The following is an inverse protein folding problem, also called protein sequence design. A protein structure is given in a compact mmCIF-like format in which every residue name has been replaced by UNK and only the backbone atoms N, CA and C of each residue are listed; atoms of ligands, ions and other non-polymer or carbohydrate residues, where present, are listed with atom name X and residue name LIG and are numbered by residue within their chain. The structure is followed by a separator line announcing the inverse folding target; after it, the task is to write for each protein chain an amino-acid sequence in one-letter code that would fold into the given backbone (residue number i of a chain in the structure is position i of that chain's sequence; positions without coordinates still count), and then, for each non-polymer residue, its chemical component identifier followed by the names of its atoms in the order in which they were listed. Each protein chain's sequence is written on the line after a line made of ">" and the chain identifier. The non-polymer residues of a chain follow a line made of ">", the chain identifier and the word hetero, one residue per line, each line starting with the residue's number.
data_IF_107584884071
#
_entry.id   IF_107584884071
#
_cell.length_a   1.000
_cell.length_b   1.000
_cell.length_c   1.000
_cell.angle_alpha   90.00
_cell.angle_beta   90.00
_cell.angle_gamma   90.00
#
_symmetry.space_group_name_H-M   'P 1'
#
loop_
_entity.id
_entity.type
_entity.pdbx_description
1 polymer ?
#
# COMPACT_ATOMS: atom_id res chain seq x y z
N UNK A 1 -14.59 -2.89 24.82
CA UNK A 1 -14.38 -4.34 26.12
C UNK A 1 -13.25 -5.07 25.48
N UNK A 2 -13.17 -5.46 24.08
CA UNK A 2 -12.24 -6.09 23.47
C UNK A 2 -11.05 -5.64 23.28
N UNK A 3 -11.35 -4.29 23.01
CA UNK A 3 -10.10 -3.00 22.61
C UNK A 3 -9.51 -3.18 23.88
N UNK A 4 -9.65 -3.30 25.13
CA UNK A 4 -8.70 -2.79 26.42
C UNK A 4 -8.39 -3.81 27.05
N UNK A 5 -9.26 -5.53 26.71
CA UNK A 5 -8.56 -6.13 26.88
C UNK A 5 -7.24 -6.98 25.52
N UNK A 6 -7.27 -6.72 24.92
CA UNK A 6 -6.25 -6.55 23.97
C UNK A 6 -5.14 -6.67 24.37
N UNK A 7 -5.24 -4.75 24.63
CA UNK A 7 -4.54 -3.57 25.18
C UNK A 7 -3.38 -4.11 26.54
N UNK A 8 -4.30 -4.82 27.32
CA UNK A 8 -3.91 -5.02 28.64
C UNK A 8 -3.09 -6.63 28.23
N UNK A 9 -3.35 -7.11 27.37
CA UNK A 9 -2.57 -8.62 27.33
C UNK A 9 -1.16 -8.68 26.43
N UNK A 10 -1.57 -7.50 25.59
CA UNK A 10 -0.35 -7.21 24.69
C UNK A 10 0.83 -6.40 25.62
N UNK A 11 0.10 -5.24 26.25
CA UNK A 11 0.81 -4.73 27.48
C UNK A 11 1.55 -5.63 28.57
N UNK A 12 1.02 -6.49 28.80
CA UNK A 12 1.86 -7.28 29.56
C UNK A 12 2.66 -8.23 29.32
N UNK A 13 2.71 -9.10 27.59
CA UNK A 13 3.37 -9.82 27.05
C UNK A 13 4.27 -8.63 26.96
N UNK A 14 4.50 -7.60 26.69
CA UNK A 14 5.58 -6.98 25.70
C UNK A 14 6.35 -6.39 27.51
N UNK A 15 5.62 -6.21 28.62
CA UNK A 15 6.53 -5.54 29.91
C UNK A 15 7.43 -7.12 30.05
N UNK A 16 6.55 -8.35 29.74
CA UNK A 16 7.45 -9.88 30.62
C UNK A 16 8.65 -10.10 28.96
N UNK A 17 8.67 -9.56 28.03
CA UNK A 17 9.65 -9.40 26.79
C UNK A 17 10.70 -8.15 26.32
N UNK A 18 10.37 -7.34 27.19
CA UNK A 18 10.74 -5.68 26.85
C UNK A 18 11.94 -5.26 27.23
N UNK A 19 12.91 -6.14 27.98
CA UNK A 19 14.28 -5.98 28.35
C UNK A 19 15.73 -5.50 27.31
N UNK A 20 14.83 -5.56 26.04
CA UNK A 20 15.69 -5.00 24.77
C UNK A 20 15.61 -3.52 24.61
N UNK A 21 15.89 -2.27 25.34
CA UNK A 21 15.60 -0.98 24.77
C UNK A 21 17.50 -0.48 24.16
N UNK A 22 17.65 -1.11 22.81
CA UNK A 22 18.45 -0.19 22.36
C UNK A 22 17.60 0.85 22.25
N UNK A 23 18.08 2.18 23.07
CA UNK A 23 17.81 3.56 22.33
C UNK A 23 18.06 3.54 21.05
N UNK A 24 16.63 3.59 20.00
CA UNK A 24 17.50 4.20 18.52
C UNK A 24 16.93 5.45 18.74
N UNK A 25 17.99 6.11 18.72
CA UNK A 25 18.01 8.00 18.81
C UNK A 25 17.44 8.24 16.93
N UNK A 26 16.58 8.43 16.75
CA UNK A 26 15.66 8.94 15.41
C UNK A 26 16.45 10.30 15.02
N UNK A 27 17.22 9.68 13.99
CA UNK A 27 18.25 10.10 13.52
C UNK A 27 18.06 10.89 12.19
N UNK A 28 17.40 12.38 12.04
CA UNK A 28 17.19 12.61 10.69
C UNK A 28 18.02 12.26 9.45
N UNK A 29 19.29 11.94 9.56
CA UNK A 29 19.78 11.34 8.59
C UNK A 29 19.42 10.02 8.23
N UNK A 30 18.41 9.68 8.88
CA UNK A 30 17.53 7.86 8.24
C UNK A 30 16.52 8.40 7.41
N UNK A 31 16.31 9.61 7.06
CA UNK A 31 15.52 10.01 5.69
C UNK A 31 16.51 9.95 4.58
N UNK A 32 17.66 10.84 4.95
CA UNK A 32 18.07 10.85 3.61
C UNK A 32 18.75 9.35 2.95
N UNK A 33 18.26 8.27 3.87
CA UNK A 33 18.75 6.19 2.92
C UNK A 33 17.71 6.62 2.19
N UNK A 34 15.91 6.76 3.13
CA UNK A 34 14.76 6.80 2.00
C UNK A 34 14.66 7.42 0.57
N UNK A 35 15.88 8.50 0.35
CA UNK A 35 15.80 9.30 -0.94
C UNK A 35 16.76 8.49 -1.87
N UNK A 36 17.55 7.46 -1.47
CA UNK A 36 18.65 6.65 -2.11
C UNK A 36 17.50 5.69 -3.12
N UNK A 37 16.35 5.71 -2.74
CA UNK A 37 15.18 4.70 -3.61
C UNK A 37 14.34 6.09 -4.13
N UNK A 38 14.59 6.23 -5.18
CA UNK A 38 13.33 6.58 -5.24
C UNK A 38 12.29 6.67 -6.11
N UNK A 39 12.51 5.68 -6.73
CA UNK A 39 11.33 4.59 -7.41
C UNK A 39 10.45 3.95 -6.56
N UNK A 40 10.86 3.39 -5.48
CA UNK A 40 10.58 2.73 -4.55
C UNK A 40 9.37 3.87 -3.67
N UNK A 41 10.02 5.01 -3.34
CA UNK A 41 9.52 6.08 -2.57
C UNK A 41 8.02 6.44 -3.18
N UNK A 42 8.30 6.70 -4.37
CA UNK A 42 7.30 7.08 -5.60
C UNK A 42 5.93 5.91 -5.61
N UNK A 43 6.44 4.41 -5.85
CA UNK A 43 5.22 3.57 -5.57
C UNK A 43 4.48 3.36 -4.42
N UNK A 44 5.92 4.04 -3.09
CA UNK A 44 5.13 3.79 -1.63
C UNK A 44 3.98 5.18 -1.44
N UNK A 45 4.34 6.09 -2.25
CA UNK A 45 3.67 7.68 -2.22
C UNK A 45 2.34 6.81 -3.05
N UNK A 46 2.11 6.62 -3.97
CA UNK A 46 1.24 6.05 -5.02
C UNK A 46 0.38 5.31 -4.35
N UNK A 47 0.88 3.95 -3.90
CA UNK A 47 -0.22 2.95 -2.82
C UNK A 47 -0.38 3.05 -1.95
N UNK A 48 0.19 4.00 -1.24
CA UNK A 48 -0.48 4.59 0.02
C UNK A 48 -1.52 5.73 -0.01
N UNK A 49 -1.23 6.42 -0.78
CA UNK A 49 -2.06 7.37 -1.54
C UNK A 49 -4.04 6.84 -1.94
N UNK A 50 -3.38 6.10 -2.44
CA UNK A 50 -4.72 5.15 -3.45
C UNK A 50 -5.35 4.49 -2.16
N UNK A 51 -4.12 3.55 -1.24
CA UNK A 51 -4.74 2.82 -0.29
C UNK A 51 -5.73 3.70 1.07
N UNK A 52 -5.15 5.04 1.06
CA UNK A 52 -6.12 6.03 1.81
C UNK A 52 -7.70 6.20 1.10
N UNK A 53 -7.41 6.91 -0.39
CA UNK A 53 -8.72 7.05 -0.71
C UNK A 53 -9.67 5.74 -0.42
N UNK A 54 -8.96 4.32 -1.27
CA UNK A 54 -9.82 3.05 -0.90
C UNK A 54 -10.68 3.38 0.18
N UNK A 55 -9.76 3.24 1.70
CA UNK A 55 -10.44 3.23 3.18
C UNK A 55 -11.29 4.14 3.46
N UNK A 56 -11.37 5.28 2.95
CA UNK A 56 -12.05 6.47 3.43
C UNK A 56 -13.25 6.90 2.37
N UNK A 57 -13.07 6.68 1.16
CA UNK A 57 -14.01 8.02 0.08
C UNK A 57 -14.83 6.15 -0.46
N UNK A 58 -14.54 5.29 -0.80
CA UNK A 58 -14.45 3.99 -1.58
C UNK A 58 -16.50 3.75 -1.05
N UNK A 59 -16.32 3.51 0.35
CA UNK A 59 -17.11 3.15 0.81
C UNK A 59 -18.82 4.01 0.74
N UNK A 60 -18.37 5.05 0.73
CA UNK A 60 -19.28 6.57 0.37
C UNK A 60 -19.42 6.74 -1.15
N UNK A 61 -18.26 6.12 -1.62
CA UNK A 61 -19.06 5.89 -3.28
C UNK A 61 -19.94 4.48 -3.70
N UNK A 62 -19.40 3.29 -3.20
CA UNK A 62 -20.32 2.61 -3.50
C UNK A 62 -21.53 2.65 -2.67
N UNK A 63 -22.07 3.27 -1.46
CA UNK A 63 -23.25 3.61 -1.11
C UNK A 63 -24.04 4.31 -1.88
N UNK A 64 -23.51 5.66 -2.43
CA UNK A 64 -23.64 6.47 -3.67
C UNK A 64 -24.26 5.57 -4.91
N UNK A 65 -24.00 4.57 -4.95
CA UNK A 65 -23.92 3.66 -6.51
C UNK A 65 -25.18 2.28 -5.88
N UNK A 66 -25.91 2.72 -4.46
CA UNK A 66 -26.96 1.80 -3.86
C UNK A 66 -26.45 0.25 -3.75
N UNK A 67 -25.44 0.51 -3.19
CA UNK A 67 -24.76 -0.69 -2.85
C UNK A 67 -25.20 -0.59 -1.33
N UNK A 68 -25.77 -1.78 -0.85
CA UNK A 68 -26.33 -1.20 0.38
C UNK A 68 -25.05 -1.51 1.71
N UNK A 69 -25.34 -0.78 2.82
CA UNK A 69 -24.23 -1.12 3.74
C UNK A 69 -23.47 -2.91 4.38
N UNK A 70 -24.41 -3.51 4.42
CA UNK A 70 -24.24 -5.03 4.20
C UNK A 70 -23.24 -5.43 3.37
N UNK A 71 -23.91 -5.30 2.14
CA UNK A 71 -22.75 -5.46 0.83
C UNK A 71 -21.71 -4.76 0.94
N UNK A 72 -21.43 -3.60 1.05
CA UNK A 72 -20.22 -2.95 1.01
C UNK A 72 -19.31 -3.44 2.12
N UNK A 73 -19.57 -4.32 3.68
CA UNK A 73 -19.30 -4.75 4.40
C UNK A 73 -18.48 -6.52 4.25
N UNK A 74 -19.50 -7.02 3.07
CA UNK A 74 -19.12 -8.19 2.33
C UNK A 74 -17.97 -7.94 1.39
N UNK A 75 -18.11 -6.60 0.86
CA UNK A 75 -17.07 -6.61 -0.32
C UNK A 75 -15.86 -5.99 0.79
N UNK A 76 -15.81 -5.46 1.58
CA UNK A 76 -14.23 -5.20 2.28
C UNK A 76 -13.60 -6.65 2.69
N UNK A 77 -14.78 -8.01 3.43
CA UNK A 77 -14.56 -9.17 3.69
C UNK A 77 -13.76 -9.46 2.25
N UNK A 78 -14.85 -9.77 1.71
CA UNK A 78 -13.64 -10.21 0.25
C UNK A 78 -12.36 -9.90 -0.14
N UNK A 79 -12.13 -8.55 -0.06
CA UNK A 79 -10.86 -8.23 -0.21
C UNK A 79 -10.06 -8.36 0.97
N UNK A 80 -10.27 -8.86 1.77
CA UNK A 80 -9.43 -9.64 3.25
C UNK A 80 -9.40 -10.68 3.04
N UNK A 81 -9.92 -11.64 2.30
CA UNK A 81 -9.97 -13.23 1.89
C UNK A 81 -8.86 -12.75 0.39
N UNK A 82 -9.24 -11.60 -0.32
CA UNK A 82 -8.00 -11.70 -1.64
C UNK A 82 -6.61 -11.76 -1.33
N UNK A 83 -6.19 -10.71 0.18
CA UNK A 83 -5.04 -10.31 0.69
C UNK A 83 -4.99 -11.55 1.51
N UNK A 84 -5.80 -12.21 2.07
CA UNK A 84 -5.15 -13.91 2.77
C UNK A 84 -4.40 -14.73 1.77
N UNK A 85 -5.56 -15.08 0.81
CA UNK A 85 -4.78 -15.41 -0.22
C UNK A 85 -3.91 -15.32 -1.37
N UNK A 86 -3.54 -13.75 -1.38
CA UNK A 86 -2.04 -13.29 -1.70
C UNK A 86 -1.43 -13.82 -1.36
N UNK A 87 -1.42 -13.48 0.59
CA UNK A 87 0.02 -13.67 0.87
C UNK A 87 0.62 -14.95 1.16
N UNK A 88 -0.71 -16.19 1.64
CA UNK A 88 0.20 -17.15 0.87
C UNK A 88 0.86 -17.82 -0.06
N UNK A 89 0.97 -17.02 -1.56
CA UNK A 89 2.16 -17.32 -2.43
C UNK A 89 3.22 -15.41 -2.92
N UNK A 90 2.97 -14.85 -1.42
CA UNK A 90 4.12 -14.14 -1.41
C UNK A 90 5.45 -14.80 -1.58
N UNK A 91 6.24 -15.50 -1.20
CA UNK A 91 7.23 -16.24 -1.56
C UNK A 91 7.82 -16.38 -2.70
N UNK A 92 6.87 -16.93 -3.76
CA UNK A 92 7.06 -17.02 -5.11
C UNK A 92 7.33 -15.77 -5.25
N UNK A 93 6.53 -15.07 -4.76
CA UNK A 93 6.64 -13.65 -5.68
C UNK A 93 7.68 -12.93 -5.84
N UNK A 94 8.60 -12.79 -4.43
CA UNK A 94 9.75 -12.26 -3.95
C UNK A 94 10.53 -12.96 -5.21
N UNK A 95 10.68 -14.02 -5.59
CA UNK A 95 11.71 -14.56 -6.53
C UNK A 95 11.67 -13.71 -7.72
N UNK A 96 10.59 -12.97 -8.47
CA UNK A 96 10.68 -12.35 -9.86
C UNK A 96 9.75 -11.05 -8.95
N UNK A 97 10.68 -10.15 -8.31
CA UNK A 97 10.14 -9.16 -7.92
C UNK A 97 10.18 -7.92 -8.54
N UNK A 98 10.80 -8.02 -9.27
CA UNK A 98 10.55 -6.44 -10.23
C UNK A 98 9.28 -6.79 -11.02
N UNK A 99 9.02 -8.24 -11.50
CA UNK A 99 7.31 -8.31 -12.16
C UNK A 99 6.63 -8.03 -10.82
N UNK A 100 6.53 -8.64 -9.79
CA UNK A 100 5.62 -8.71 -8.88
C UNK A 100 5.89 -6.99 -8.65
N UNK A 101 6.64 -6.25 -8.26
CA UNK A 101 6.18 -4.69 -8.52
C UNK A 101 5.13 -4.18 -9.37
N UNK A 102 6.04 -4.35 -10.97
CA UNK A 102 5.19 -4.23 -11.79
C UNK A 102 3.42 -4.88 -11.39
N UNK A 103 3.60 -6.01 -11.39
CA UNK A 103 2.47 -6.35 -10.95
C UNK A 103 0.93 -5.59 -10.32
N UNK A 104 1.79 -5.54 -8.84
CA UNK A 104 1.28 -4.66 -7.96
C UNK A 104 0.22 -3.27 -8.51
N UNK A 105 1.57 -2.43 -8.60
CA UNK A 105 0.82 -1.13 -9.85
C UNK A 105 -0.27 -1.27 -10.66
N UNK A 106 0.18 -2.32 -11.49
CA UNK A 106 -1.00 -2.69 -12.69
C UNK A 106 -2.23 -2.96 -11.80
N UNK A 107 -2.11 -4.08 -10.68
CA UNK A 107 -3.60 -4.42 -10.01
C UNK A 107 -4.34 -3.46 -9.57
N UNK A 108 -3.42 -1.92 -8.93
CA UNK A 108 -4.16 -0.96 -8.10
C UNK A 108 -4.98 -0.68 -9.32
N UNK A 109 -4.25 -0.30 -10.43
CA UNK A 109 -4.49 1.03 -11.16
C UNK A 109 -5.80 0.29 -11.92
N UNK A 110 -5.39 -1.28 -12.60
CA UNK A 110 -6.86 -1.95 -13.42
C UNK A 110 -7.81 -1.55 -12.07
N UNK A 111 -7.39 -2.53 -10.90
CA UNK A 111 -9.07 -2.28 -10.20
C UNK A 111 -9.67 -0.63 -9.94
N UNK A 112 -9.02 0.28 -10.13
CA UNK A 112 -9.17 1.71 -9.81
C UNK A 112 -10.25 1.87 -11.26
N UNK A 113 -9.48 1.60 -11.94
CA UNK A 113 -10.47 1.26 -13.76
C UNK A 113 -11.60 0.61 -13.23
N UNK A 114 -11.59 -0.63 -12.81
CA UNK A 114 -12.93 -1.29 -12.69
C UNK A 114 -13.96 -0.55 -11.89
N UNK A 115 -12.85 0.21 -10.56
CA UNK A 115 -14.33 1.35 -9.75
C UNK A 115 -14.97 1.93 -10.29
N UNK A 116 -13.92 2.58 -11.73
CA UNK A 116 -14.84 3.99 -11.98
C UNK A 116 -16.16 3.29 -13.18
N UNK A 117 -15.83 2.23 -13.62
CA UNK A 117 -17.04 1.69 -14.56
C UNK A 117 -17.72 0.95 -13.13
N UNK A 118 -17.48 0.37 -12.29
CA UNK A 118 -18.73 -0.05 -11.70
C UNK A 118 -19.96 0.82 -11.09
N UNK A 119 -21.00 -0.21 -11.38
CA UNK A 119 -22.05 0.23 -11.17
C UNK A 119 -23.35 -1.01 -10.36
N UNK A 120 -22.52 -2.44 -10.28
CA UNK A 120 -23.49 -3.18 -9.65
C UNK A 120 -22.29 -4.02 -8.81
N UNK A 121 -23.15 -5.07 -7.61
CA UNK A 121 -22.07 -5.23 -6.38
C UNK A 121 -21.12 -6.54 -7.17
N UNK A 122 -21.07 -7.23 -8.60
CA UNK A 122 -20.52 -8.17 -9.03
C UNK A 122 -19.18 -7.09 -9.74
N UNK A 123 -19.24 -6.17 -10.29
CA UNK A 123 -18.22 -5.11 -10.51
C UNK A 123 -17.22 -4.48 -9.53
N UNK A 124 -17.69 -4.63 -8.46
CA UNK A 124 -17.29 -4.09 -7.03
C UNK A 124 -16.84 -5.26 -6.65
N UNK A 125 -17.15 -6.73 -6.74
CA UNK A 125 -16.30 -7.43 -5.88
C UNK A 125 -15.45 -8.37 -6.86
N UNK A 126 -15.14 -7.95 -8.35
CA UNK A 126 -14.05 -8.00 -8.91
C UNK A 126 -12.88 -7.17 -8.90
N UNK A 127 -13.14 -5.59 -8.81
CA UNK A 127 -12.09 -4.56 -8.07
C UNK A 127 -11.43 -4.91 -6.61
N UNK A 128 -12.34 -5.52 -5.76
CA UNK A 128 -11.76 -5.63 -4.52
C UNK A 128 -11.04 -6.89 -4.81
N UNK A 129 -11.37 -8.12 -5.59
CA UNK A 129 -9.96 -9.40 -5.13
C UNK A 129 -8.80 -8.35 -6.23
N UNK A 130 -9.19 -7.81 -7.24
CA UNK A 130 -7.81 -7.30 -7.73
C UNK A 130 -6.94 -6.19 -6.90
N UNK A 131 -7.34 -5.35 -5.93
CA UNK A 131 -7.03 -4.63 -5.46
C UNK A 131 -6.31 -5.44 -3.97
N UNK A 132 -6.99 -6.53 -3.75
CA UNK A 132 -6.83 -6.94 -2.71
C UNK A 132 -5.45 -7.87 -2.69
N UNK A 133 -5.25 -8.25 -4.24
CA UNK A 133 -3.89 -8.85 -4.78
C UNK A 133 -2.80 -7.50 -4.60
N UNK A 134 -3.26 -6.26 -5.33
CA UNK A 134 -1.94 -5.30 -5.46
C UNK A 134 -1.96 -4.63 -4.16
N UNK A 135 -2.54 -4.40 -3.32
CA UNK A 135 -2.53 -3.76 -1.89
C UNK A 135 -1.75 -5.00 -0.93
N UNK A 136 -1.68 -6.11 -1.16
CA UNK A 136 -0.65 -6.84 -0.18
C UNK A 136 0.61 -7.15 -0.36
N UNK A 137 0.98 -7.51 -1.85
CA UNK A 137 2.26 -7.50 -2.15
C UNK A 137 3.28 -6.31 -1.82
N UNK A 138 3.02 -5.12 -2.18
CA UNK A 138 3.50 -3.86 -2.15
C UNK A 138 4.43 -3.52 -1.06
N UNK A 139 3.62 -3.63 -0.12
CA UNK A 139 4.51 -3.60 1.36
C UNK A 139 5.51 -4.15 1.99
N UNK A 140 5.48 -5.69 1.64
CA UNK A 140 6.29 -6.63 1.44
C UNK A 140 7.65 -6.44 1.23
N UNK A 141 7.37 -6.53 -0.32
CA UNK A 141 8.10 -6.19 -1.61
C UNK A 141 8.76 -5.01 -0.89
N UNK A 142 8.25 -3.67 -1.23
CA UNK A 142 9.09 -2.71 -0.61
C UNK A 142 9.95 -2.65 0.20
N UNK A 143 9.30 -2.67 1.29
CA UNK A 143 10.10 -3.11 2.75
C UNK A 143 11.31 -3.51 2.26
N UNK A 144 11.20 -5.01 1.80
CA UNK A 144 12.07 -6.12 2.02
C UNK A 144 13.34 -5.61 1.28
N UNK A 145 13.15 -4.86 0.06
CA UNK A 145 14.38 -3.96 -1.05
C UNK A 145 14.61 -3.09 -0.05
N UNK A 146 14.08 -1.83 0.96
CA UNK A 146 14.68 -1.02 1.70
C UNK A 146 15.85 -1.81 2.59
N UNK A 147 15.22 -2.36 3.50
CA UNK A 147 16.08 -3.37 4.72
C UNK A 147 17.39 -3.40 4.11
N UNK A 148 17.25 -4.69 3.54
CA UNK A 148 18.63 -5.31 2.52
C UNK A 148 19.65 -4.63 2.05
N UNK A 149 19.27 -3.50 1.60
CA UNK A 149 20.28 -1.94 0.92
C UNK A 149 20.47 -1.29 2.28
N UNK A 150 20.56 -1.58 3.48
CA UNK A 150 20.42 -0.43 4.52
C UNK A 150 21.33 -1.18 5.69
N UNK A 151 22.60 -1.16 6.57
CA UNK A 151 23.18 -1.73 7.35
C UNK A 151 22.37 -1.23 8.84
N UNK A 152 22.48 -2.30 9.40
CA UNK A 152 21.68 -2.57 10.42
C UNK A 152 21.31 -1.57 11.65
N UNK A 153 22.31 -0.89 11.39
CA UNK A 153 22.81 0.15 12.53
C UNK A 153 21.63 1.24 11.93
N UNK A 154 20.87 1.77 10.76
CA UNK A 154 20.03 2.40 10.47
C UNK A 154 18.73 1.68 10.23
N UNK A 155 18.52 0.85 10.49
CA UNK A 155 17.07 0.32 10.69
C UNK A 155 16.08 0.91 11.14
N UNK A 156 16.20 0.71 12.24
CA UNK A 156 14.95 1.68 13.21
C UNK A 156 14.32 2.78 12.50
N UNK A 157 15.24 4.12 12.33
CA UNK A 157 15.10 5.03 11.32
C UNK A 157 14.75 5.07 9.98
N UNK A 158 15.29 3.62 9.53
CA UNK A 158 14.75 3.87 8.18
C UNK A 158 13.13 3.50 7.46
N UNK A 159 13.06 2.27 9.27
CA UNK A 159 11.29 2.11 8.82
C UNK A 159 10.90 3.28 9.38
N UNK A 160 11.17 4.08 10.18
CA UNK A 160 10.31 4.81 11.01
C UNK A 160 10.12 6.34 9.37
N UNK A 161 11.41 6.05 8.77
CA UNK A 161 10.67 7.01 7.33
C UNK A 161 10.24 6.44 6.78
N UNK A 162 9.96 5.27 6.13
CA UNK A 162 9.38 4.98 5.42
C UNK A 162 7.77 4.51 6.39
N UNK A 163 7.25 4.45 7.22
CA UNK A 163 6.52 4.39 7.94
C UNK A 163 5.90 5.85 7.78
N UNK A 164 6.30 7.35 8.01
CA UNK A 164 6.14 8.05 7.64
C UNK A 164 5.62 8.75 6.70
N UNK A 165 6.47 8.10 5.32
CA UNK A 165 6.14 8.35 3.50
C UNK A 165 5.08 7.92 3.56
N UNK A 166 4.52 6.19 3.97
CA UNK A 166 3.02 5.70 3.86
C UNK A 166 2.35 6.43 4.69
N UNK A 167 2.50 7.19 5.58
CA UNK A 167 1.33 8.03 6.37
C UNK A 167 0.77 9.52 5.91
N UNK A 168 2.10 9.72 4.98
CA UNK A 168 1.97 10.96 4.62
C UNK A 168 0.56 10.67 3.38
N UNK A 169 1.14 9.82 2.29
CA UNK A 169 0.38 9.04 0.86
C UNK A 169 -1.33 8.93 1.72
N UNK A 170 -1.19 8.16 2.64
CA UNK A 170 -2.53 7.39 3.18
C UNK A 170 -3.38 9.03 3.28
N UNK A 171 -2.84 9.97 4.03
CA UNK A 171 -3.17 11.34 4.43
C UNK A 171 -3.81 11.81 3.09
N UNK A 172 -2.64 11.94 2.17
CA UNK A 172 -2.96 12.83 1.05
C UNK A 172 -4.30 12.25 0.23
N UNK A 173 -4.47 10.66 0.12
CA UNK A 173 -5.45 10.35 -0.53
C UNK A 173 -6.58 10.73 -0.62
N UNK A 174 -7.28 10.59 0.59
CA UNK A 174 -8.83 11.37 0.67
C UNK A 174 -9.10 12.90 0.23
N UNK A 175 -7.79 13.15 0.51
CA UNK A 175 -7.35 14.76 0.44
C UNK A 175 -7.61 14.90 -1.20
N UNK A 176 -6.84 14.87 -1.94
CA UNK A 176 -6.89 14.47 -3.63
C UNK A 176 -7.81 13.78 -4.12
N UNK A 177 -8.38 12.69 -3.01
CA UNK A 177 -9.70 12.06 -4.08
C UNK A 177 -10.92 13.21 -4.04
N UNK A 178 -11.49 13.93 -2.56
CA UNK A 178 -12.18 14.51 -2.03
C UNK A 178 -11.88 16.02 -3.39
N UNK A 179 -10.47 16.64 -3.68
CA UNK A 179 -10.75 18.22 -4.23
C UNK A 179 -10.97 17.54 -5.54
N UNK A 180 -10.83 16.17 -6.37
CA UNK A 180 -10.55 15.66 -7.57
C UNK A 180 -12.52 15.43 -7.65
N UNK A 181 -13.35 14.68 -6.62
CA UNK A 181 -14.67 14.57 -6.56
C UNK A 181 -15.03 15.50 -6.51
N UNK A 182 -14.97 16.91 -5.87
CA UNK A 182 -15.76 18.03 -6.15
C UNK A 182 -15.54 18.72 -7.22
N UNK A 183 -14.40 18.91 -8.54
CA UNK A 183 -14.41 19.65 -9.45
C UNK A 183 -14.85 19.12 -10.66
N UNK A 184 -14.26 17.22 -10.69
CA UNK A 184 -14.61 16.52 -12.05
C UNK A 184 -15.69 15.32 -12.16
N UNK A 185 -16.52 15.51 -10.57
CA UNK A 185 -17.31 13.81 -10.44
C UNK A 185 -17.12 12.96 -9.42
N UNK A 186 -18.01 12.36 -8.85
CA UNK A 186 -17.42 10.93 -7.65
C UNK A 186 -16.97 10.38 -8.61
N UNK A 187 -16.69 10.13 -9.98
CA UNK A 187 -15.81 8.85 -9.75
C UNK A 187 -14.69 9.47 -10.45
N UNK A 188 -13.94 10.84 -11.02
CA UNK A 188 -13.07 11.06 -11.39
C UNK A 188 -11.29 10.63 -10.71
N UNK A 189 -11.59 10.55 -9.34
CA UNK A 189 -10.68 10.25 -8.69
C UNK A 189 -9.86 8.83 -8.45
N UNK A 190 -11.18 7.94 -9.32
CA UNK A 190 -10.67 6.87 -9.56
C UNK A 190 -9.47 6.13 -10.97
N UNK A 191 -10.11 7.23 -11.92
CA UNK A 191 -9.66 7.26 -13.57
C UNK A 191 -8.46 7.73 -13.25
N UNK A 192 -8.34 9.05 -12.35
CA UNK A 192 -7.20 9.94 -12.34
C UNK A 192 -6.06 8.69 -11.50
N UNK A 193 -6.25 7.68 -10.36
CA UNK A 193 -5.74 6.68 -10.07
C UNK A 193 -5.12 5.94 -10.77
N UNK A 194 -6.01 5.55 -11.99
CA UNK A 194 -5.21 4.07 -12.96
C UNK A 194 -4.56 5.21 -13.74
N UNK A 195 -4.19 6.70 -14.45
CA UNK A 195 -3.74 7.21 -14.97
C UNK A 195 -2.51 7.70 -14.52
N UNK A 196 -2.32 7.72 -13.30
CA UNK A 196 -1.29 7.83 -12.43
C UNK A 196 -0.91 6.88 -12.05
N UNK A 197 -1.16 5.58 -12.33
CA UNK A 197 -1.02 4.30 -11.80
C UNK A 197 0.13 3.83 -13.26
N UNK A 198 -0.63 4.16 -14.17
CA UNK A 198 0.37 3.76 -15.85
C UNK A 198 1.34 4.73 -16.04
N UNK A 199 1.38 6.30 -15.55
CA UNK A 199 2.88 6.63 -15.39
C UNK A 199 4.17 6.29 -15.14
N UNK A 200 3.60 5.64 -13.27
CA UNK A 200 4.27 5.02 -12.32
C UNK A 200 4.84 3.91 -12.99
N UNK A 201 3.97 3.02 -13.48
CA UNK A 201 4.46 1.94 -14.16
C UNK A 201 5.35 2.22 -15.76
N UNK A 202 4.88 3.23 -16.22
CA UNK A 202 6.00 3.73 -17.09
C UNK A 202 7.49 4.04 -16.42
N UNK A 203 7.45 4.83 -15.41
CA UNK A 203 8.77 4.91 -15.02
C UNK A 203 9.35 3.76 -14.48
N UNK A 204 8.68 2.75 -13.79
CA UNK A 204 9.13 1.69 -12.78
C UNK A 204 10.38 0.52 -13.97
N UNK A 205 9.29 0.26 -15.44
CA UNK A 205 9.24 -0.18 -16.31
C UNK A 205 11.03 0.31 -16.83
N UNK A 206 11.04 1.46 -17.26
CA UNK A 206 12.12 2.86 -18.23
C UNK A 206 13.29 2.56 -16.98
N UNK A 207 13.40 2.53 -15.55
CA UNK A 207 14.12 2.41 -14.44
C UNK A 207 14.95 0.93 -14.30
N UNK A 208 14.00 0.55 -15.08
CA UNK A 208 14.64 -1.34 -14.71
C UNK A 208 16.06 -2.14 -14.41
N UNK A 209 16.82 -1.08 -15.16
CA UNK A 209 18.36 -1.66 -14.73
C UNK A 209 18.53 -1.20 -13.76
N UNK A 210 18.14 0.07 -13.13
CA UNK A 210 18.71 0.48 -11.87
C UNK A 210 17.97 -0.47 -10.46
N UNK A 211 17.02 -0.63 -10.75
CA UNK A 211 16.08 -1.46 -9.84
C UNK A 211 17.02 -3.17 -9.63
N UNK A 212 17.11 -3.67 -10.89
CA UNK A 212 17.89 -4.69 -10.58
C UNK A 212 19.43 -4.58 -10.06
N UNK A 213 20.20 -3.64 -10.56
CA UNK A 213 21.43 -3.53 -10.32
C UNK A 213 21.60 -2.94 -8.16
N UNK A 214 20.56 -2.75 -7.81
CA UNK A 214 20.02 -2.08 -6.60
C UNK A 214 19.66 -3.56 -5.60
N UNK A 215 18.90 -4.62 -6.67
CA UNK A 215 19.15 -5.72 -6.19
C UNK A 215 19.91 -7.20 -6.16
N UNK A 216 21.43 -6.78 -7.26
CA UNK A 216 22.09 -7.91 -7.21
C UNK A 216 23.35 -7.28 -6.57
N UNK A 217 23.59 -6.55 -5.80
CA UNK A 217 24.94 -5.76 -5.37
C UNK A 217 24.47 -6.41 -4.03
N UNK A 218 24.05 -7.76 -3.63
CA UNK A 218 23.89 -8.14 -2.53
C UNK A 218 23.56 -9.72 -1.84
N UNK A 219 23.36 -10.21 -2.94
CA UNK A 219 23.65 -11.71 -3.04
C UNK A 219 25.25 -12.11 -3.48
#
# INVERSE_FOLDING_TARGET
>A
TYAIAVAIITGLLLSKYGKTTQHSTISFGSIKHITKFPVIVLMLIFCSTAFGTFLTIYPAFMNDRGISESNIELLFFIFGISRLVTLAFVGPLEKRTFHSLVATIVSIAVGMLVVFYSATFEMFTIAMLIMGFGFTIYFPLTFEIIMRNVQKKFSGGLIGAYEATFGIGWAAGPLFAGIVSHVFGKDAPYLGFFLIGLIVTGIIVLKRNKLQIQWKQNI
#
